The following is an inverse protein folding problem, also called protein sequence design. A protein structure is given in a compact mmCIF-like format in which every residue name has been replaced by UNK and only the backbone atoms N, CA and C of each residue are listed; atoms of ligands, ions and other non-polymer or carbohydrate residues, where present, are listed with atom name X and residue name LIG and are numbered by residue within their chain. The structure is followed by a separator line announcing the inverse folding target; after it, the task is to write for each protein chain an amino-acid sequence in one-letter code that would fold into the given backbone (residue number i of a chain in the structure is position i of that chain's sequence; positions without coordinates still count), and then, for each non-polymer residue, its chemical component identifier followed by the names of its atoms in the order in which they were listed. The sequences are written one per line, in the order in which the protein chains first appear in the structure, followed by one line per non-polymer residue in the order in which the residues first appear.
data_IF_347962072143
#
_entry.id   IF_347962072143
#
_cell.length_a   1.000
_cell.length_b   1.000
_cell.length_c   1.000
_cell.angle_alpha   90.00
_cell.angle_beta   90.00
_cell.angle_gamma   90.00
#
_symmetry.space_group_name_H-M   'P 1'
#
loop_
_entity.id
_entity.type
_entity.pdbx_description
1 polymer ?
#
# COMPACT_ATOMS: atom_id res chain seq x y z
N UNK A 1 -14.38 7.52 7.02
CA UNK A 1 -13.12 8.53 6.45
C UNK A 1 -12.25 8.05 6.92
N UNK A 2 -11.34 7.87 6.13
CA UNK A 2 -10.04 6.59 5.64
C UNK A 2 -9.44 7.59 6.98
N UNK A 3 -8.14 7.45 7.61
CA UNK A 3 -7.46 7.15 8.41
C UNK A 3 -6.43 8.33 8.30
N UNK A 4 -5.62 7.36 7.14
CA UNK A 4 -4.74 8.47 6.09
C UNK A 4 -4.82 10.25 6.12
N UNK A 5 -6.54 9.93 5.55
CA UNK A 5 -6.67 11.26 5.21
C UNK A 5 -6.88 12.09 6.38
N UNK A 6 -7.83 11.83 7.05
CA UNK A 6 -8.21 12.28 8.31
C UNK A 6 -6.79 12.58 9.06
N UNK A 7 -5.67 11.80 9.15
CA UNK A 7 -4.35 12.56 9.69
C UNK A 7 -3.56 13.59 8.77
N UNK A 8 -3.84 13.88 7.08
CA UNK A 8 -3.47 14.66 6.57
C UNK A 8 -4.06 16.02 6.91
N UNK A 9 -5.47 16.16 7.18
CA UNK A 9 -6.23 17.21 7.38
C UNK A 9 -5.71 17.97 9.36
N UNK A 10 -5.56 16.80 9.59
CA UNK A 10 -5.79 17.22 11.07
C UNK A 10 -5.20 18.49 11.64
N UNK A 11 -3.01 18.56 11.18
CA UNK A 11 -2.45 19.88 11.54
C UNK A 11 -1.29 20.12 10.27
N UNK A 12 -1.19 21.25 10.02
CA UNK A 12 0.12 21.32 9.12
C UNK A 12 0.73 20.55 8.97
N UNK A 13 1.60 19.92 9.46
CA UNK A 13 2.53 18.88 9.36
C UNK A 13 2.25 17.91 10.23
N UNK A 14 1.70 16.35 10.19
CA UNK A 14 1.14 16.05 11.39
C UNK A 14 2.44 14.79 11.41
N UNK A 15 3.29 14.70 10.56
CA UNK A 15 4.19 13.96 10.25
C UNK A 15 3.58 12.13 9.92
N UNK A 16 4.32 11.29 9.50
CA UNK A 16 4.17 9.66 9.59
C UNK A 16 3.30 9.06 10.53
N UNK A 17 2.75 8.56 10.57
CA UNK A 17 2.04 7.27 11.56
C UNK A 17 3.16 6.90 12.25
N UNK A 18 2.76 6.57 13.85
CA UNK A 18 3.51 6.17 14.74
C UNK A 18 4.46 4.71 14.31
N UNK A 19 5.64 4.83 14.31
CA UNK A 19 6.13 3.41 14.37
C UNK A 19 5.26 1.97 14.36
N UNK A 20 4.96 2.33 15.91
CA UNK A 20 4.21 0.87 16.74
C UNK A 20 3.23 0.68 15.91
N UNK A 21 2.14 1.99 15.11
CA UNK A 21 0.99 1.80 14.16
C UNK A 21 1.55 1.37 13.25
N UNK A 22 2.64 1.60 12.30
CA UNK A 22 2.83 0.57 11.25
C UNK A 22 3.30 -0.63 11.00
N UNK A 23 4.09 -1.16 12.67
CA UNK A 23 4.61 -2.76 12.82
C UNK A 23 3.24 -3.13 12.78
N UNK A 24 2.50 -2.59 13.64
CA UNK A 24 1.07 -3.50 14.13
C UNK A 24 0.00 -3.80 12.68
N UNK A 25 -0.01 -2.80 11.77
CA UNK A 25 -0.88 -2.81 10.56
C UNK A 25 0.11 -3.53 9.86
N UNK A 26 1.14 -3.27 9.67
CA UNK A 26 2.05 -4.38 8.54
C UNK A 26 1.64 -5.73 8.67
N UNK A 27 2.23 -5.76 10.38
CA UNK A 27 2.39 -7.49 10.83
C UNK A 27 0.73 -7.86 10.36
N UNK A 28 -0.29 -7.40 10.68
CA UNK A 28 -1.80 -7.81 10.86
C UNK A 28 -2.34 -8.24 9.26
N UNK A 29 -1.89 -7.47 8.61
CA UNK A 29 -2.09 -7.18 6.81
C UNK A 29 -1.06 -8.34 6.44
N UNK A 30 0.18 -8.30 6.57
CA UNK A 30 0.65 -9.46 5.82
C UNK A 30 0.62 -10.83 6.67
N UNK A 31 -0.19 -10.96 7.80
CA UNK A 31 -1.17 -12.44 8.15
C UNK A 31 -2.10 -12.69 7.43
N UNK A 32 -3.00 -11.60 7.18
CA UNK A 32 -4.05 -12.04 6.63
C UNK A 32 -3.96 -12.30 5.10
N UNK A 33 -3.08 -11.74 4.54
CA UNK A 33 -2.16 -11.82 3.66
C UNK A 33 -1.39 -13.56 3.15
N UNK A 34 -1.16 -13.56 3.81
CA UNK A 34 -0.39 -15.20 4.24
C UNK A 34 -1.79 -16.26 4.42
N UNK A 35 -2.65 -16.03 5.35
CA UNK A 35 -4.26 -16.65 5.22
C UNK A 35 -4.62 -16.99 3.98
N UNK A 36 -5.21 -15.39 3.17
CA UNK A 36 -5.62 -15.49 1.92
C UNK A 36 -4.48 -16.61 1.16
N UNK A 37 -3.72 -16.32 0.61
CA UNK A 37 -2.35 -16.79 -0.11
C UNK A 37 -2.73 -18.49 -0.15
N UNK A 38 -2.37 -18.76 1.25
CA UNK A 38 -2.03 -19.64 1.74
C UNK A 38 -2.97 -21.44 2.21
N UNK A 39 -4.03 -20.46 2.93
CA UNK A 39 -4.78 -21.48 3.46
C UNK A 39 -6.01 -21.49 2.37
N UNK A 40 -6.80 -20.02 1.94
CA UNK A 40 -7.60 -20.02 0.59
C UNK A 40 -7.58 -20.01 -0.43
N UNK A 41 -6.07 -19.65 -0.78
CA UNK A 41 -5.73 -19.66 -2.26
C UNK A 41 -6.67 -18.74 -2.79
N UNK A 42 -6.77 -17.26 -2.30
CA UNK A 42 -7.12 -15.95 -3.01
C UNK A 42 -6.35 -15.05 -2.54
N UNK A 43 -6.25 -14.29 -3.79
CA UNK A 43 -5.77 -13.05 -3.99
C UNK A 43 -6.64 -12.07 -3.77
N UNK A 44 -6.20 -10.95 -2.69
CA UNK A 44 -7.24 -10.05 -2.53
C UNK A 44 -7.92 -9.10 -3.62
N UNK A 45 -6.90 -8.16 -4.32
CA UNK A 45 -6.88 -8.03 -5.47
C UNK A 45 -7.34 -6.42 -5.04
N UNK A 46 -7.61 -6.13 -4.16
CA UNK A 46 -7.71 -4.55 -4.25
C UNK A 46 -7.68 -3.81 -2.32
N UNK A 47 -5.96 -4.20 -2.26
CA UNK A 47 -5.21 -3.48 -1.27
C UNK A 47 -4.66 -2.17 -1.36
N UNK A 48 -5.64 -1.50 -0.54
CA UNK A 48 -5.40 -0.14 -0.24
C UNK A 48 -5.81 0.19 1.35
N UNK A 49 -5.13 1.68 1.56
CA UNK A 49 -5.46 2.05 3.31
C UNK A 49 -6.76 2.11 3.72
N UNK A 50 -8.10 2.88 2.65
CA UNK A 50 -9.32 2.46 2.92
C UNK A 50 -9.83 0.80 3.00
N UNK A 51 -9.35 0.02 2.96
CA UNK A 51 -9.73 -1.41 3.12
C UNK A 51 -8.95 -1.68 4.29
N UNK A 52 -8.26 -1.17 5.46
CA UNK A 52 -7.74 -1.66 6.57
C UNK A 52 -8.33 -1.04 7.48
N UNK A 53 -9.29 -1.77 8.23
CA UNK A 53 -9.78 -1.55 9.79
C UNK A 53 -9.01 -1.33 10.99
N UNK A 54 -8.71 -0.39 11.42
CA UNK A 54 -8.06 -0.21 12.66
C UNK A 54 -8.79 -0.25 14.02
N UNK A 55 -8.42 -1.01 15.05
CA UNK A 55 -8.98 -1.19 16.05
C UNK A 55 -8.15 -1.07 17.25
N UNK A 56 -8.72 0.01 18.90
CA UNK A 56 -8.13 -0.16 19.74
C UNK A 56 -6.72 0.61 19.44
N UNK A 57 -7.15 1.93 18.83
CA UNK A 57 -5.54 2.53 18.29
C UNK A 57 -4.51 1.83 17.70
N UNK A 58 -4.84 1.42 17.19
CA UNK A 58 -3.80 0.75 16.05
C UNK A 58 -3.40 -0.81 16.66
N UNK A 59 -4.36 -1.18 18.27
CA UNK A 59 -3.92 -2.20 18.83
C UNK A 59 -3.94 -3.61 18.11
N UNK A 60 -4.96 -3.41 16.97
CA UNK A 60 -4.78 -4.63 15.70
C UNK A 60 -5.87 -3.71 14.36
N UNK A 61 -5.34 -3.96 13.26
CA UNK A 61 -5.88 -4.28 11.94
C UNK A 61 -6.31 -5.32 11.36
N UNK A 62 -7.67 -5.00 10.53
CA UNK A 62 -7.91 -6.54 9.72
C UNK A 62 -8.22 -6.18 8.41
N UNK A 63 -7.54 -6.36 7.50
CA UNK A 63 -7.93 -6.64 6.03
C UNK A 63 -9.60 -6.82 5.93
N UNK A 64 -10.63 -5.71 5.15
CA UNK A 64 -12.24 -5.90 4.24
C UNK A 64 -11.85 -5.38 2.88
N UNK A 65 -13.02 -6.17 2.95
CA UNK A 65 -13.54 -5.67 1.02
C UNK A 65 -12.96 -6.65 0.04
N UNK A 66 -13.59 -8.19 0.09
CA UNK A 66 -12.97 -9.43 -0.83
C UNK A 66 -14.32 -9.22 -1.63
N UNK A 67 -14.79 -8.09 -2.45
CA UNK A 67 -15.91 -7.92 -3.43
C UNK A 67 -14.86 -8.32 -4.82
N UNK A 68 -13.77 -8.37 -5.03
CA UNK A 68 -13.04 -8.42 -6.07
C UNK A 68 -11.82 -9.16 -5.81
N UNK A 69 -11.92 -10.14 -4.92
CA UNK A 69 -10.81 -11.25 -4.74
C UNK A 69 -10.99 -11.89 -5.81
N UNK A 70 -10.15 -12.89 -6.41
CA UNK A 70 -9.57 -13.46 -7.31
C UNK A 70 -9.00 -14.83 -6.69
N UNK A 71 -9.40 -16.11 -7.50
CA UNK A 71 -8.65 -17.53 -7.16
C UNK A 71 -7.58 -17.68 -7.41
N UNK A 72 -6.67 -18.30 -6.59
CA UNK A 72 -5.10 -18.68 -7.24
C UNK A 72 -5.26 -20.21 -7.23
N UNK A 73 -4.03 -20.59 -7.76
CA UNK A 73 -3.95 -22.14 -8.49
C UNK A 73 -2.84 -22.59 -7.20
N UNK A 74 -2.80 -24.04 -7.33
CA UNK A 74 -1.03 -24.56 -6.13
C UNK A 74 -0.10 -23.53 -6.54
N UNK A 75 -0.09 -22.67 -7.66
CA UNK A 75 1.12 -22.19 -8.09
C UNK A 75 0.93 -20.70 -7.61
N UNK A 76 0.15 -20.56 -6.89
CA UNK A 76 -0.25 -19.10 -6.33
C UNK A 76 -0.40 -18.29 -7.43
N UNK A 77 -0.95 -18.24 -8.94
CA UNK A 77 -1.26 -17.75 -9.83
C UNK A 77 -2.83 -17.33 -10.42
N UNK A 78 -3.03 -16.34 -10.24
CA UNK A 78 -4.82 -16.52 -11.49
C UNK A 78 -4.83 -17.28 -12.32
N UNK A 79 -5.63 -18.16 -11.71
CA UNK A 79 -6.49 -19.12 -13.13
C UNK A 79 -7.01 -18.29 -14.07
N UNK A 80 -6.87 -18.81 -15.31
CA UNK A 80 -8.17 -18.66 -16.49
C UNK A 80 -8.33 -17.61 -16.78
N UNK A 81 -9.83 -17.09 -17.51
CA UNK A 81 -9.93 -15.69 -17.88
C UNK A 81 -10.46 -14.41 -16.96
N UNK A 82 -10.01 -14.96 -15.75
CA UNK A 82 -10.86 -14.00 -14.89
C UNK A 82 -10.23 -12.87 -14.80
N UNK A 83 -10.43 -11.67 -14.70
CA UNK A 83 -9.77 -10.49 -14.85
C UNK A 83 -9.98 -9.87 -13.49
N UNK A 84 -8.93 -8.93 -13.62
CA UNK A 84 -8.37 -8.06 -12.31
C UNK A 84 -8.66 -6.48 -12.75
N UNK A 85 -9.69 -6.12 -11.35
CA UNK A 85 -10.49 -5.03 -11.19
C UNK A 85 -10.33 -4.08 -10.26
N UNK A 86 -8.91 -4.34 -9.75
CA UNK A 86 -8.61 -3.61 -8.52
C UNK A 86 -8.03 -2.10 -8.53
N UNK A 87 -7.73 -1.29 -7.33
CA UNK A 87 -7.52 -0.13 -7.68
C UNK A 87 -6.49 0.66 -8.37
N UNK A 88 -6.48 0.91 -9.17
CA UNK A 88 -5.49 1.50 -10.17
C UNK A 88 -4.29 2.43 -9.85
N UNK A 89 -4.35 3.18 -8.49
CA UNK A 89 -3.51 3.66 -7.63
C UNK A 89 -2.43 2.69 -7.20
N UNK A 90 -2.89 1.55 -6.77
CA UNK A 90 -2.27 0.75 -5.54
C UNK A 90 -1.65 -0.62 -6.96
N UNK A 91 -2.19 -0.80 -8.05
CA UNK A 91 -2.09 -1.81 -9.39
C UNK A 91 -0.32 -1.70 -9.35
N UNK A 92 0.16 -3.35 -9.40
CA UNK A 92 1.47 -3.65 -9.46
C UNK A 92 1.84 -3.24 -11.17
N UNK A 93 3.01 -3.54 -11.29
CA UNK A 93 3.42 -3.37 -12.48
C UNK A 93 2.77 -4.46 -13.59
N UNK A 94 3.19 -5.72 -13.05
CA UNK A 94 2.47 -7.03 -13.84
C UNK A 94 0.85 -6.31 -14.45
N UNK A 95 0.63 -5.99 -13.40
CA UNK A 95 -1.65 -5.60 -13.74
C UNK A 95 -1.07 -4.55 -14.93
N UNK A 96 -0.84 -3.56 -14.53
CA UNK A 96 -0.50 -2.35 -15.25
C UNK A 96 -0.04 -2.82 -16.85
N UNK A 97 0.75 -3.49 -17.27
CA UNK A 97 1.65 -4.17 -18.20
C UNK A 97 0.93 -5.23 -18.76
N UNK A 98 0.04 -5.71 -18.54
CA UNK A 98 -0.41 -7.32 -18.65
C UNK A 98 0.22 -8.34 -18.41
N UNK A 99 0.88 -8.56 -17.34
CA UNK A 99 1.82 -9.59 -16.88
C UNK A 99 0.86 -10.71 -16.16
N UNK A 100 1.44 -11.29 -15.45
CA UNK A 100 0.78 -13.04 -14.81
C UNK A 100 0.44 -12.63 -13.52
N UNK A 101 -0.29 -12.20 -13.24
CA UNK A 101 -1.07 -12.15 -11.97
C UNK A 101 -0.47 -12.95 -10.98
N UNK A 102 -0.62 -12.99 -9.32
CA UNK A 102 -0.08 -13.63 -8.59
C UNK A 102 -0.13 -12.98 -7.17
N UNK A 103 0.38 -13.86 -6.16
CA UNK A 103 -0.17 -13.47 -4.90
C UNK A 103 0.76 -12.18 -4.41
N UNK A 104 1.96 -12.34 -5.58
CA UNK A 104 2.54 -11.12 -5.43
C UNK A 104 2.41 -9.62 -5.66
N UNK A 105 1.15 -9.36 -6.72
CA UNK A 105 0.11 -8.62 -7.12
C UNK A 105 -0.08 -7.78 -5.70
N UNK A 106 -0.82 -8.72 -4.85
CA UNK A 106 -1.16 -8.36 -3.93
C UNK A 106 0.03 -7.24 -2.44
N UNK A 107 1.18 -8.20 -2.81
CA UNK A 107 2.31 -7.90 -1.74
C UNK A 107 2.82 -5.82 -2.44
N UNK A 108 2.97 -5.88 -3.52
CA UNK A 108 3.00 -4.79 -3.89
C UNK A 108 2.17 -3.72 -3.86
N UNK A 109 0.48 -4.00 -3.67
CA UNK A 109 -0.36 -2.69 -3.34
C UNK A 109 0.06 -3.08 -1.77
N UNK A 110 0.07 -4.18 -0.92
CA UNK A 110 0.39 -3.90 0.48
C UNK A 110 1.75 -2.83 0.75
N UNK A 111 2.91 -3.07 -0.16
CA UNK A 111 3.80 -1.80 0.06
C UNK A 111 3.25 -0.81 -0.39
N UNK A 112 2.54 -0.11 -1.01
CA UNK A 112 1.76 0.82 -1.13
C UNK A 112 1.08 1.17 -0.10
N UNK A 113 0.38 0.70 0.37
CA UNK A 113 -0.99 0.46 1.90
C UNK A 113 0.18 1.09 2.99
N UNK A 114 1.46 0.60 2.84
CA UNK A 114 2.73 1.16 3.93
C UNK A 114 3.08 2.66 3.95
N UNK A 115 3.25 2.92 2.86
CA UNK A 115 3.94 3.92 1.94
C UNK A 115 2.68 5.01 2.20
N UNK A 116 1.42 4.85 2.04
CA UNK A 116 0.35 5.84 2.42
C UNK A 116 0.43 6.24 4.11
N UNK A 117 1.21 4.91 5.23
CA UNK A 117 1.03 5.61 6.49
C UNK A 117 2.28 6.50 6.55
N UNK A 118 3.54 6.76 5.69
CA UNK A 118 4.43 7.62 5.79
C UNK A 118 4.12 8.62 4.84
N UNK A 119 3.66 8.95 3.30
CA UNK A 119 3.55 9.68 2.71
C UNK A 119 1.78 10.77 3.48
N UNK A 120 1.05 10.31 3.92
CA UNK A 120 -0.11 10.96 4.08
C UNK A 120 -0.92 11.13 2.75
N UNK A 121 -1.13 10.50 1.90
CA UNK A 121 -1.42 10.94 0.90
C UNK A 121 -1.69 9.57 0.10
N UNK A 122 -2.67 9.57 -1.21
CA UNK A 122 -2.48 8.61 -2.32
C UNK A 122 -1.40 8.27 -2.86
N UNK A 123 -0.82 6.64 -3.25
CA UNK A 123 0.25 7.16 -4.75
C UNK A 123 -0.07 7.76 -5.37
N UNK A 124 0.64 8.38 -6.18
CA UNK A 124 1.10 9.43 -7.30
C UNK A 124 0.40 10.64 -7.42
N UNK A 125 -0.45 10.89 -6.56
CA UNK A 125 -1.34 12.27 -5.91
C UNK A 125 -0.50 13.16 -5.97
N UNK A 126 0.47 13.50 -5.73
CA UNK A 126 1.87 14.70 -5.69
C UNK A 126 2.29 14.80 -7.31
N UNK A 127 2.54 13.78 -8.28
CA UNK A 127 3.01 14.09 -8.92
C UNK A 127 2.41 14.58 -10.36
N UNK A 128 1.13 14.60 -10.10
CA UNK A 128 0.30 15.68 -10.79
C UNK A 128 0.73 16.74 -11.32
N UNK A 129 1.14 17.25 -12.31
CA UNK A 129 2.04 18.51 -12.78
C UNK A 129 1.01 19.96 -12.25
N UNK A 130 0.91 20.96 -11.82
CA UNK A 130 0.93 21.81 -11.10
C UNK A 130 -0.18 22.37 -11.98
N UNK A 131 -1.44 22.54 -12.91
CA UNK A 131 -1.87 22.91 -13.84
C UNK A 131 -2.28 24.14 -13.20
N UNK A 132 -1.12 25.11 -13.55
CA UNK A 132 -1.37 26.26 -13.17
C UNK A 132 -2.44 27.56 -13.53
N UNK A 133 -3.62 27.32 -12.33
CA UNK A 133 -4.89 28.36 -12.33
C UNK A 133 -4.78 29.12 -13.23
N UNK A 134 -3.46 29.86 -13.52
CA UNK A 134 -3.22 30.91 -14.31
C UNK A 134 -3.58 31.24 -15.65
N UNK A 135 -4.18 30.36 -16.38
CA UNK A 135 -4.75 30.60 -17.65
C UNK A 135 -5.88 30.50 -17.69
N UNK A 136 -6.82 30.23 -17.05
CA UNK A 136 -8.16 30.63 -17.13
C UNK A 136 -8.63 31.48 -17.61
N UNK A 137 -8.25 32.25 -18.75
CA UNK A 137 -8.71 33.41 -19.58
C UNK A 137 -10.00 32.46 -20.74
N UNK A 138 -11.42 32.92 -20.36
CA UNK A 138 -12.41 32.97 -20.98
C UNK A 138 -11.89 32.96 -22.44
N UNK A 139 -11.88 32.19 -23.07
CA UNK A 139 -12.23 31.97 -24.67
C UNK A 139 -11.51 31.20 -25.67
N UNK A 140 -10.65 30.08 -25.39
CA UNK A 140 -10.92 28.95 -27.32
C UNK A 140 -11.20 27.20 -26.19
N UNK A 141 -12.29 26.99 -27.04
CA UNK A 141 -11.96 25.74 -27.77
C UNK A 141 -11.26 24.74 -27.86
N UNK A 142 -10.95 23.69 -26.69
CA UNK A 142 -10.15 22.50 -26.89
C UNK A 142 -8.65 23.00 -26.62
N UNK A 143 -7.98 21.47 -25.65
CA UNK A 143 -8.09 20.64 -25.53
C UNK A 143 -7.47 20.06 -23.72
N UNK A 144 -9.03 19.96 -23.10
CA UNK A 144 -8.61 19.01 -21.76
C UNK A 144 -8.07 17.82 -21.87
N UNK A 145 -7.79 17.08 -22.44
CA UNK A 145 -8.07 15.75 -22.49
C UNK A 145 -6.49 15.08 -23.14
N UNK A 146 -5.36 15.88 -22.72
CA UNK A 146 -4.13 15.47 -23.53
C UNK A 146 -2.50 15.40 -22.59
N UNK A 147 -3.27 15.82 -21.65
CA UNK A 147 -2.08 16.24 -20.39
C UNK A 147 -2.19 15.55 -19.41
N UNK A 148 -3.19 15.27 -18.69
CA UNK A 148 -3.92 14.66 -17.15
C UNK A 148 -3.49 13.13 -17.19
N UNK A 149 -4.03 12.37 -17.83
CA UNK A 149 -4.82 10.94 -17.93
C UNK A 149 -3.11 10.72 -18.43
N UNK A 150 -2.44 10.89 -19.47
CA UNK A 150 -0.85 9.92 -20.12
C UNK A 150 -0.08 10.00 -18.74
N UNK A 151 -0.36 11.24 -18.03
CA UNK A 151 0.65 11.38 -17.12
C UNK A 151 0.77 10.68 -15.98
N UNK A 152 -0.87 10.31 -15.53
CA UNK A 152 -0.71 9.64 -14.63
C UNK A 152 -1.02 8.11 -14.81
N UNK A 153 -1.17 8.09 -15.98
CA UNK A 153 -0.90 6.26 -16.69
C UNK A 153 0.56 5.96 -16.64
N UNK A 154 1.02 7.33 -17.13
CA UNK A 154 3.11 7.23 -16.80
C UNK A 154 3.21 6.40 -15.40
N UNK A 155 2.78 6.91 -14.25
CA UNK A 155 3.48 6.79 -13.22
C UNK A 155 2.73 5.11 -12.16
N UNK A 156 2.23 4.48 -12.97
CA UNK A 156 1.46 3.46 -12.65
C UNK A 156 2.09 2.81 -12.69
N UNK A 157 2.39 1.67 -12.02
CA UNK A 157 3.24 0.50 -11.81
C UNK A 157 4.63 0.73 -11.47
N UNK A 158 5.04 2.12 -11.27
CA UNK A 158 6.27 2.78 -10.66
C UNK A 158 5.91 2.72 -8.69
N UNK A 159 6.93 2.51 -7.87
CA UNK A 159 6.70 2.43 -6.90
C UNK A 159 6.71 3.64 -6.54
N UNK A 160 5.97 5.00 -5.56
CA UNK A 160 6.21 6.40 -5.19
C UNK A 160 7.66 6.41 -4.68
N UNK A 161 7.99 7.80 -4.75
CA UNK A 161 9.46 7.80 -3.87
C UNK A 161 9.48 8.02 -2.86
N UNK A 162 9.91 7.63 -1.48
CA UNK A 162 10.20 7.66 -0.27
C UNK A 162 9.94 9.23 0.46
N UNK A 163 9.09 9.28 1.05
CA UNK A 163 9.30 11.07 1.51
C UNK A 163 10.19 11.12 1.86
N UNK A 164 10.43 12.59 1.99
CA UNK A 164 11.36 13.32 2.28
C UNK A 164 11.01 13.36 4.07
N UNK A 165 11.79 12.41 5.07
CA UNK A 165 12.27 12.49 6.17
C UNK A 165 13.08 12.99 6.82
N UNK A 166 13.21 13.95 7.45
CA UNK A 166 14.55 14.17 8.26
C UNK A 166 15.69 12.74 8.36
N UNK A 167 16.77 13.59 8.58
CA UNK A 167 18.04 12.30 8.87
C UNK A 167 17.80 11.65 10.41
N UNK A 168 17.14 12.28 11.70
CA UNK A 168 16.70 11.61 12.41
C UNK A 168 15.52 10.58 12.43
N UNK A 169 14.44 11.01 12.04
CA UNK A 169 13.10 10.27 11.52
C UNK A 169 13.87 9.31 10.67
N UNK A 170 14.23 9.40 9.13
CA UNK A 170 14.81 8.27 8.40
C UNK A 170 15.44 7.16 9.22
N UNK A 171 16.09 7.51 10.30
CA UNK A 171 17.22 6.94 11.08
C UNK A 171 15.60 5.64 12.04
N UNK A 172 15.22 6.40 12.17
CA UNK A 172 13.83 5.34 12.87
C UNK A 172 13.07 4.41 12.10
N UNK A 173 12.79 5.28 10.83
CA UNK A 173 12.19 4.66 10.12
C UNK A 173 12.63 3.80 8.48
N UNK A 174 13.67 3.54 8.93
CA UNK A 174 14.49 2.90 8.13
C UNK A 174 14.24 1.21 7.67
N UNK A 175 13.78 0.48 8.78
CA UNK A 175 13.37 -0.52 8.63
C UNK A 175 11.81 -0.92 7.90
N UNK A 176 10.88 0.33 7.94
CA UNK A 176 9.67 0.14 7.22
C UNK A 176 9.96 0.40 5.69
N UNK A 177 10.99 1.66 5.94
CA UNK A 177 11.17 1.81 4.20
C UNK A 177 11.89 1.01 3.66
N UNK A 178 13.10 0.21 4.24
CA UNK A 178 13.53 -1.45 3.54
C UNK A 178 11.98 -2.48 2.91
N UNK A 179 11.63 -2.43 3.82
CA UNK A 179 10.01 -3.77 3.75
C UNK A 179 9.42 -3.23 2.27
N UNK A 180 9.28 -1.16 2.45
CA UNK A 180 8.39 -1.16 1.75
C UNK A 180 8.93 -1.41 0.15
N UNK A 181 10.90 -0.86 0.20
CA UNK A 181 11.43 -1.11 -0.88
C UNK A 181 11.49 -2.38 -1.57
N UNK A 182 11.50 -3.20 -0.51
CA UNK A 182 11.67 -4.49 -1.04
C UNK A 182 10.07 -4.93 -1.50
N UNK A 183 9.01 -4.77 -1.17
CA UNK A 183 7.61 -5.34 -1.36
C UNK A 183 7.04 -4.43 -2.52
N UNK A 184 7.54 -2.95 -3.12
CA UNK A 184 7.38 -2.90 -3.68
C UNK A 184 8.34 -2.98 -5.14
N UNK A 185 8.96 -3.86 -5.37
CA UNK A 185 9.78 -4.47 -6.16
C UNK A 185 8.91 -4.31 -7.71
N UNK A 186 9.89 -4.14 -8.96
CA UNK A 186 9.16 -3.66 -9.99
C UNK A 186 8.91 -5.09 -10.60
N UNK A 187 9.90 -6.37 -10.57
CA UNK A 187 9.61 -7.67 -10.54
C UNK A 187 9.19 -8.39 -9.26
N UNK A 188 8.02 -9.21 -9.88
CA UNK A 188 7.09 -9.45 -8.87
C UNK A 188 8.13 -11.06 -8.35
N UNK A 189 8.55 -11.48 -8.42
CA UNK A 189 10.03 -13.10 -8.12
C UNK A 189 10.47 -11.70 -7.00
N UNK A 190 11.22 -10.36 -7.18
CA UNK A 190 11.96 -10.01 -6.32
C UNK A 190 11.27 -9.80 -4.42
N UNK A 191 9.54 -9.35 -4.84
CA UNK A 191 8.83 -9.40 -3.53
C UNK A 191 9.21 -10.22 -2.81
N UNK A 192 9.05 -10.43 -1.30
CA UNK A 192 8.47 -11.30 -0.39
C UNK A 192 7.49 -12.14 -0.72
N UNK A 193 7.24 -13.24 -0.06
CA UNK A 193 5.80 -14.02 -0.07
C UNK A 193 5.15 -13.24 1.63
N UNK A 194 3.70 -13.44 1.74
CA UNK A 194 3.30 -12.90 2.78
C UNK A 194 4.15 -13.42 4.32
N UNK A 195 4.15 -14.80 4.38
CA UNK A 195 4.90 -15.11 5.51
C UNK A 195 6.83 -14.28 5.81
N UNK A 196 6.92 -14.08 4.85
CA UNK A 196 8.09 -13.29 5.22
C UNK A 196 8.30 -11.84 5.51
N UNK A 197 7.07 -11.24 4.96
CA UNK A 197 6.83 -10.06 5.70
C UNK A 197 6.38 -10.19 7.00
N UNK A 198 5.52 -11.30 7.04
CA UNK A 198 4.69 -11.52 8.59
C UNK A 198 7.07 -11.23 9.79
N UNK A 199 7.72 -12.11 9.22
CA UNK A 199 8.98 -12.24 9.90
C UNK A 199 9.64 -10.84 9.60
N UNK A 200 9.40 -9.91 8.83
CA UNK A 200 10.16 -8.80 8.95
C UNK A 200 9.63 -7.66 9.81
N UNK A 201 8.31 -7.63 9.79
CA UNK A 201 7.48 -7.01 10.83
C UNK A 201 7.92 -7.48 12.58
N UNK A 202 7.31 -8.75 12.60
CA UNK A 202 7.19 -9.43 13.93
C UNK A 202 8.65 -8.78 14.60
N UNK A 203 9.71 -8.52 14.70
CA UNK A 203 10.34 -7.59 15.78
C UNK A 203 10.32 -6.23 16.06
N UNK A 204 9.54 -5.69 15.07
CA UNK A 204 9.38 -4.07 15.22
C UNK A 204 7.75 -3.90 16.16
N UNK A 205 7.43 -4.87 16.00
CA UNK A 205 5.97 -4.89 17.18
C UNK A 205 6.35 -4.92 18.34
N UNK A 206 5.59 -3.79 19.31
CA UNK A 206 5.71 -4.07 20.78
C UNK A 206 5.47 -5.44 21.51
N UNK A 207 6.50 -5.71 21.88
CA UNK A 207 6.14 -6.89 22.64
C UNK A 207 4.70 -6.97 23.56
N UNK A 208 3.70 -7.83 23.89
CA UNK A 208 2.92 -7.78 24.57
C UNK A 208 3.18 -7.36 25.89
N UNK A 209 2.81 -6.60 26.92
CA UNK A 209 3.60 -6.75 28.31
C UNK A 209 3.41 -7.71 28.69
N UNK A 210 3.99 -7.92 29.48
CA UNK A 210 4.41 -9.55 30.50
C UNK A 210 3.16 -9.37 31.52
N UNK A 211 2.07 -9.82 31.80
CA UNK A 211 1.46 -9.12 32.61
C UNK A 211 2.14 -9.63 33.64
N UNK A 212 2.66 -9.20 34.49
CA UNK A 212 3.38 -9.06 36.15
C UNK A 212 2.62 -9.32 37.25
N UNK A 213 1.44 -10.21 37.18
CA UNK A 213 1.10 -11.05 38.18
C UNK A 213 1.12 -12.38 38.95
N UNK A 214 2.47 -12.54 38.90
CA UNK A 214 2.24 -14.58 39.72
C UNK A 214 3.17 -13.91 41.08
N UNK A 215 2.79 -13.42 41.98
CA UNK A 215 3.03 -13.59 43.40
C UNK A 215 1.57 -13.67 44.03
#
# INVERSE_FOLDING_TARGET
MDLVETRAESEPDPGPFPLSAIATVGLDIASALHYLHTDQHLLHGDLKSANVLVFGAFQRAKLCDFGVALPLDDQLAVTGDQTYVGTEPWSAPEVVFDGDVTHKTDIYSYALTLWEMFALEMPHASDLPDLDNSELSSDSEIDDSACSDDYFESQMGVPPPVPQLDAALMAEYRPFVEIYTVCSAVRAEDRPAAEQCCHLFRPLCPRPETDGKAV
#
